data_IF_187796152339
#
_entry.id   IF_187796152339
#
_cell.length_a   1.000
_cell.length_b   1.000
_cell.length_c   1.000
_cell.angle_alpha   90.00
_cell.angle_beta   90.00
_cell.angle_gamma   90.00
#
_symmetry.space_group_name_H-M   'P 1'
#
loop_
_entity.id
_entity.type
_entity.pdbx_description
1 polymer ?
#
# COMPACT_ATOMS: atom_id res chain seq x y z
N UNK A 1 -2.42 -17.18 -29.87
CA UNK A 1 -2.05 -15.81 -29.32
C UNK A 1 -1.53 -15.50 -27.95
N UNK A 2 -0.30 -15.00 -28.23
CA UNK A 2 0.89 -14.73 -27.60
C UNK A 2 -0.11 -13.95 -26.17
N UNK A 3 0.18 -14.43 -25.06
CA UNK A 3 -0.59 -14.17 -23.59
C UNK A 3 0.81 -12.90 -23.14
N UNK A 4 -0.16 -11.67 -23.14
CA UNK A 4 0.45 -10.55 -22.79
C UNK A 4 1.17 -10.99 -21.44
N UNK A 5 2.52 -10.20 -21.52
CA UNK A 5 3.22 -10.45 -20.29
C UNK A 5 2.71 -9.83 -18.87
N UNK A 6 2.47 -9.85 -18.26
CA UNK A 6 1.92 -9.74 -16.80
C UNK A 6 2.58 -7.82 -16.63
N UNK A 7 3.91 -8.26 -16.75
CA UNK A 7 4.71 -7.01 -16.29
C UNK A 7 4.13 -5.94 -17.23
N UNK A 8 3.00 -5.61 -18.31
CA UNK A 8 3.27 -4.66 -19.27
C UNK A 8 1.70 -4.12 -18.31
N UNK A 9 1.31 -4.84 -17.54
CA UNK A 9 0.30 -4.07 -16.58
C UNK A 9 0.35 -3.54 -15.96
N UNK A 10 1.38 -3.77 -14.86
CA UNK A 10 2.00 -3.09 -13.78
C UNK A 10 2.73 -2.18 -14.16
N UNK A 11 3.88 -1.99 -14.95
CA UNK A 11 4.43 -0.98 -15.51
C UNK A 11 4.13 -0.22 -16.37
N UNK A 12 3.46 -0.65 -17.37
CA UNK A 12 3.16 0.12 -18.63
C UNK A 12 2.04 1.21 -18.87
N UNK A 13 1.53 2.30 -17.89
CA UNK A 13 0.59 2.94 -17.83
C UNK A 13 1.11 4.30 -18.01
N UNK A 14 0.76 4.95 -18.88
CA UNK A 14 1.49 6.38 -18.90
C UNK A 14 1.33 7.69 -17.76
N UNK A 15 0.15 7.66 -17.53
CA UNK A 15 -0.21 9.01 -16.62
C UNK A 15 0.96 8.84 -15.33
N UNK A 16 1.03 7.52 -14.62
CA UNK A 16 2.06 7.09 -13.56
C UNK A 16 3.81 7.94 -13.91
N UNK A 17 3.78 7.46 -15.25
CA UNK A 17 5.19 8.44 -15.68
C UNK A 17 5.47 9.86 -16.55
N UNK A 18 4.31 10.21 -16.62
CA UNK A 18 3.77 11.75 -17.07
C UNK A 18 4.28 12.54 -15.46
N UNK A 19 3.49 11.95 -14.53
CA UNK A 19 3.76 12.25 -13.50
C UNK A 19 5.14 12.51 -12.49
N UNK A 20 5.25 11.02 -12.66
CA UNK A 20 7.03 11.05 -12.29
C UNK A 20 8.02 12.78 -13.07
N UNK A 21 7.68 12.70 -13.99
CA UNK A 21 8.21 13.60 -14.67
C UNK A 21 7.82 15.24 -14.47
N UNK A 22 6.44 15.34 -13.68
CA UNK A 22 6.15 16.36 -13.59
C UNK A 22 6.70 16.63 -12.32
N UNK A 23 6.48 15.40 -11.52
CA UNK A 23 7.30 15.80 -9.84
C UNK A 23 8.93 16.31 -9.89
N UNK A 24 9.21 15.96 -10.93
CA UNK A 24 11.20 15.83 -10.82
C UNK A 24 11.57 17.55 -11.29
N UNK A 25 10.02 18.00 -12.45
CA UNK A 25 9.89 19.38 -13.00
C UNK A 25 10.37 20.63 -11.43
N UNK A 26 8.85 20.21 -10.69
CA UNK A 26 8.37 20.61 -9.33
C UNK A 26 9.40 20.54 -8.86
N UNK A 27 10.28 19.75 -8.31
CA UNK A 27 11.30 19.34 -7.70
C UNK A 27 11.99 20.70 -7.70
N UNK A 28 12.76 20.65 -9.18
CA UNK A 28 13.64 21.67 -9.92
C UNK A 28 13.19 22.80 -9.77
N UNK A 29 12.11 23.45 -9.65
CA UNK A 29 11.35 24.82 -9.41
C UNK A 29 11.18 25.31 -7.84
N UNK A 30 11.13 24.20 -7.03
CA UNK A 30 11.19 24.46 -5.58
C UNK A 30 12.29 24.15 -4.54
N UNK A 31 13.14 23.57 -5.15
CA UNK A 31 14.54 23.93 -4.18
C UNK A 31 15.06 24.68 -3.70
N UNK A 32 15.12 26.34 -4.25
CA UNK A 32 15.37 27.29 -3.66
C UNK A 32 15.04 27.45 -2.29
N UNK A 33 13.51 27.34 -2.60
CA UNK A 33 12.23 27.81 -1.22
C UNK A 33 12.95 26.12 -0.08
N UNK A 34 13.21 25.39 -0.66
CA UNK A 34 13.52 24.16 0.28
C UNK A 34 14.42 24.46 1.13
N UNK A 35 15.72 24.62 0.20
CA UNK A 35 17.20 24.79 0.44
C UNK A 35 16.85 26.37 1.11
N UNK A 36 16.36 27.39 1.43
CA UNK A 36 15.98 28.44 2.18
C UNK A 36 15.59 28.05 4.21
N UNK A 37 14.91 26.53 3.97
CA UNK A 37 14.21 26.29 4.65
C UNK A 37 14.62 25.76 6.00
N UNK A 38 15.12 26.36 7.01
CA UNK A 38 16.31 26.10 8.13
C UNK A 38 15.27 25.08 8.87
N UNK A 39 14.18 25.19 9.01
CA UNK A 39 13.40 24.86 10.42
C UNK A 39 12.61 23.20 9.87
N UNK A 40 12.45 23.85 8.66
CA UNK A 40 11.90 22.33 8.13
C UNK A 40 10.23 22.58 8.03
N UNK A 41 9.58 23.84 8.23
CA UNK A 41 8.33 23.55 8.28
C UNK A 41 7.52 24.15 6.99
N UNK A 42 8.56 24.02 5.46
CA UNK A 42 8.01 24.44 4.24
C UNK A 42 7.37 22.76 4.04
N UNK A 43 5.83 22.40 3.59
CA UNK A 43 5.82 21.20 3.07
C UNK A 43 6.07 20.63 1.47
N UNK A 44 7.14 21.62 0.87
CA UNK A 44 7.42 21.37 0.13
C UNK A 44 8.76 20.64 0.05
N UNK A 45 9.51 20.63 0.86
CA UNK A 45 10.56 19.66 1.52
C UNK A 45 10.16 18.08 1.26
N UNK A 46 8.74 17.97 1.69
CA UNK A 46 8.08 16.81 1.63
C UNK A 46 8.17 16.04 0.11
N UNK A 47 8.32 17.19 -0.99
CA UNK A 47 8.34 16.64 -2.43
C UNK A 47 9.48 16.44 -2.69
N UNK A 48 9.88 16.60 -1.98
CA UNK A 48 11.87 15.73 -2.18
C UNK A 48 11.66 14.91 -1.94
N UNK A 49 11.52 14.37 -0.94
CA UNK A 49 11.61 12.99 -0.01
C UNK A 49 10.40 12.19 -0.30
N UNK A 50 9.41 12.26 -0.53
CA UNK A 50 8.31 11.75 -0.90
C UNK A 50 7.55 11.54 -1.98
N UNK A 51 8.48 12.88 -3.16
CA UNK A 51 7.09 13.02 -4.07
C UNK A 51 6.90 11.72 -5.39
N UNK A 52 7.46 10.93 -4.95
CA UNK A 52 7.13 9.68 -5.47
C UNK A 52 5.66 8.61 -5.37
N UNK A 53 5.43 9.16 -3.84
CA UNK A 53 3.97 9.21 -3.90
C UNK A 53 2.84 9.72 -4.29
N UNK A 54 3.07 10.51 -5.28
CA UNK A 54 1.92 10.70 -6.48
C UNK A 54 1.72 9.99 -7.56
N UNK A 55 3.14 9.65 -8.27
CA UNK A 55 3.04 8.95 -8.98
C UNK A 55 2.55 7.14 -8.95
N UNK A 56 2.71 6.97 -7.94
CA UNK A 56 2.82 5.27 -7.01
C UNK A 56 0.88 5.43 -6.94
N UNK A 57 0.29 6.69 -5.96
CA UNK A 57 -0.67 6.77 -5.50
C UNK A 57 -1.63 6.48 -6.36
N UNK A 58 -1.62 7.21 -7.61
CA UNK A 58 -2.36 7.43 -8.87
C UNK A 58 -2.16 5.93 -9.78
N UNK A 59 -1.14 5.37 -10.04
CA UNK A 59 -0.96 4.13 -10.40
C UNK A 59 -2.21 3.00 -9.89
N UNK A 60 -2.12 3.23 -8.21
CA UNK A 60 -2.58 2.42 -7.05
C UNK A 60 -4.27 2.30 -7.65
N UNK A 61 -4.61 4.16 -7.46
CA UNK A 61 -6.05 4.53 -7.66
C UNK A 61 -6.72 4.37 -8.96
N UNK A 62 -6.09 4.01 -10.10
CA UNK A 62 -6.14 4.00 -11.47
C UNK A 62 -6.65 2.52 -11.93
N UNK A 63 -6.32 1.49 -10.49
CA UNK A 63 -7.06 -0.01 -10.80
C UNK A 63 -8.85 -0.13 -10.67
N UNK A 64 -8.62 1.44 -9.79
CA UNK A 64 -10.77 1.41 -9.73
C UNK A 64 -11.17 1.26 -11.07
N UNK A 65 -10.78 1.86 -11.89
CA UNK A 65 -11.27 2.49 -13.63
C UNK A 65 -10.92 2.05 -14.82
N UNK A 66 -9.49 1.69 -14.68
CA UNK A 66 -9.27 0.92 -15.95
C UNK A 66 -9.06 -0.14 -16.04
N UNK A 67 -9.42 -0.98 -17.33
CA UNK A 67 -10.07 -2.29 -17.49
C UNK A 67 -8.31 -3.19 -17.56
N UNK A 68 -8.19 -4.27 -16.64
CA UNK A 68 -6.73 -4.86 -16.79
C UNK A 68 -7.29 -6.33 -17.00
N UNK A 69 -6.29 -7.33 -17.60
CA UNK A 69 -6.80 -8.44 -17.78
C UNK A 69 -6.53 -9.14 -16.55
N UNK A 70 -7.18 -9.21 -15.42
CA UNK A 70 -6.86 -9.90 -14.37
C UNK A 70 -7.55 -9.43 -13.36
N UNK A 71 -7.39 -9.75 -11.61
CA UNK A 71 -7.95 -9.27 -10.42
C UNK A 71 -6.99 -8.29 -10.33
N UNK A 72 -8.36 -7.03 -10.40
CA UNK A 72 -7.82 -5.51 -10.23
C UNK A 72 -7.43 -5.24 -8.76
N UNK A 73 -7.71 -5.66 -7.33
CA UNK A 73 -7.44 -5.88 -6.26
C UNK A 73 -5.60 -6.39 -6.29
N UNK A 74 -5.55 -7.52 -7.00
CA UNK A 74 -4.07 -7.78 -6.81
C UNK A 74 -3.23 -7.32 -8.15
N UNK A 75 -3.82 -6.41 -9.15
CA UNK A 75 -2.85 -4.96 -9.74
C UNK A 75 -2.58 -4.22 -8.56
N UNK A 76 -3.07 -3.73 -7.85
CA UNK A 76 -3.33 -2.66 -7.49
C UNK A 76 -2.10 -3.10 -6.06
N UNK A 77 -2.40 -4.25 -5.96
CA UNK A 77 -1.36 -5.05 -4.30
C UNK A 77 0.46 -4.83 -5.27
N UNK A 78 -0.06 -5.55 -6.51
CA UNK A 78 1.18 -5.26 -7.40
C UNK A 78 1.33 -3.96 -7.38
N UNK A 79 1.33 -2.75 -7.86
CA UNK A 79 1.80 -2.12 -8.16
C UNK A 79 2.19 -1.18 -6.84
N UNK A 80 1.79 -1.25 -5.82
CA UNK A 80 2.15 -0.97 -4.33
C UNK A 80 3.36 -1.25 -4.27
N UNK A 81 3.94 -2.41 -4.61
CA UNK A 81 5.81 -3.14 -4.65
C UNK A 81 6.20 -3.02 -5.40
N UNK A 82 6.16 -2.86 -6.64
CA UNK A 82 6.93 -3.28 -7.95
C UNK A 82 6.90 -1.70 -8.42
N UNK A 83 5.89 -0.31 -8.33
CA UNK A 83 6.42 0.72 -8.54
C UNK A 83 7.27 1.89 -7.96
N UNK A 84 6.95 1.48 -6.99
CA UNK A 84 8.44 1.96 -5.74
C UNK A 84 9.56 1.80 -6.27
N UNK A 85 9.67 0.14 -6.20
CA UNK A 85 11.21 -0.01 -6.90
C UNK A 85 11.58 0.36 -7.79
N UNK A 86 11.12 0.92 -8.30
CA UNK A 86 11.31 1.38 -9.79
C UNK A 86 11.27 3.29 -10.10
N UNK A 87 10.22 3.69 -9.88
CA UNK A 87 9.43 4.75 -10.04
C UNK A 87 10.53 5.69 -8.64
N UNK A 88 10.81 5.30 -7.47
CA UNK A 88 11.49 5.54 -6.30
C UNK A 88 12.95 6.01 -6.09
N UNK A 89 13.58 5.37 -7.23
CA UNK A 89 15.34 5.64 -7.31
C UNK A 89 15.06 6.83 -8.32
N UNK A 90 13.87 6.79 -9.46
CA UNK A 90 14.17 7.63 -10.24
C UNK A 90 14.07 9.05 -9.65
N UNK A 91 12.51 9.16 -8.80
CA UNK A 91 12.35 10.65 -7.88
C UNK A 91 13.17 10.98 -6.61
N UNK A 92 13.67 10.06 -6.37
CA UNK A 92 14.87 10.31 -5.38
C UNK A 92 16.00 10.95 -5.92
N UNK A 93 16.54 10.16 -6.80
CA UNK A 93 17.29 10.53 -7.89
C UNK A 93 17.26 11.71 -8.07
N UNK A 94 16.36 12.47 -8.72
CA UNK A 94 16.04 13.67 -8.93
C UNK A 94 15.62 14.66 -8.34
N UNK A 95 15.50 14.38 -7.23
CA UNK A 95 15.58 15.08 -6.33
C UNK A 95 16.91 15.53 -5.36
N UNK A 96 17.69 14.48 -5.71
CA UNK A 96 19.31 14.74 -5.36
C UNK A 96 19.73 15.36 -6.36
N UNK A 97 19.68 15.63 -7.59
CA UNK A 97 20.60 15.59 -8.56
C UNK A 97 19.72 17.41 -8.47
N UNK A 98 18.46 17.98 -8.18
CA UNK A 98 18.05 19.17 -8.39
C UNK A 98 19.27 20.10 -7.55
N UNK A 99 19.81 19.62 -6.64
CA UNK A 99 21.04 20.28 -5.89
C UNK A 99 21.61 20.95 -6.38
N UNK A 100 22.12 20.50 -7.67
CA UNK A 100 23.35 20.81 -8.53
C UNK A 100 22.87 22.41 -9.47
N UNK A 101 21.83 22.60 -8.73
CA UNK A 101 21.30 23.69 -9.41
C UNK A 101 22.28 24.88 -9.04
N UNK A 102 22.74 26.24 -9.57
CA UNK A 102 23.86 26.93 -8.80
C UNK A 102 23.04 27.76 -7.88
N UNK A 103 24.04 28.18 -7.01
CA UNK A 103 23.36 29.01 -5.86
C UNK A 103 22.69 27.74 -4.85
N UNK A 104 22.04 26.58 -4.97
CA UNK A 104 21.02 25.87 -4.11
C UNK A 104 21.96 25.23 -2.88
N UNK A 105 23.67 24.84 -2.90
CA UNK A 105 24.47 24.27 -1.91
C UNK A 105 25.08 25.63 -1.28
N UNK A 106 25.16 26.60 -1.82
CA UNK A 106 25.76 28.16 -1.28
C UNK A 106 24.43 28.62 -0.06
N UNK A 107 23.06 28.15 -0.58
CA UNK A 107 22.15 28.90 0.35
C UNK A 107 22.10 28.00 1.68
N UNK A 108 21.65 26.41 1.16
CA UNK A 108 22.13 25.68 2.21
C UNK A 108 22.87 25.68 3.53
N UNK A 109 24.47 25.86 2.51
CA UNK A 109 25.02 26.37 3.54
C UNK A 109 25.25 27.78 4.29
N UNK A 110 24.62 28.76 3.95
CA UNK A 110 24.13 30.03 4.49
C UNK A 110 23.86 29.90 5.38
N UNK A 111 22.28 29.29 5.29
CA UNK A 111 21.47 29.33 6.55
C UNK A 111 20.77 28.09 7.40
N UNK A 112 22.56 27.19 6.86
CA UNK A 112 23.12 25.85 8.05
C UNK A 112 22.82 26.68 9.56
N UNK A 113 22.82 26.06 10.27
CA UNK A 113 22.90 26.49 12.09
C UNK A 113 24.23 26.01 12.16
N UNK A 114 25.17 26.53 13.53
CA UNK A 114 26.63 26.55 13.73
C UNK A 114 26.38 25.11 13.58
N UNK A 115 25.77 23.95 14.06
CA UNK A 115 25.94 22.34 14.76
C UNK A 115 25.68 21.86 13.18
N UNK A 116 26.10 22.99 12.29
CA UNK A 116 25.87 21.97 10.82
C UNK A 116 24.27 21.46 10.61
N UNK A 117 23.21 21.48 11.32
CA UNK A 117 22.09 21.08 10.91
C UNK A 117 20.94 22.11 10.16
N UNK A 118 20.41 21.06 9.39
CA UNK A 118 19.36 22.03 8.26
C UNK A 118 18.66 20.62 8.35
N UNK A 119 16.99 21.42 8.38
CA UNK A 119 15.68 19.59 8.65
C UNK A 119 15.99 18.81 7.33
N UNK A 120 16.10 19.49 6.00
CA UNK A 120 16.16 18.43 4.83
C UNK A 120 17.81 18.09 4.30
N UNK A 121 18.55 18.65 5.00
CA UNK A 121 19.91 18.29 4.40
C UNK A 121 20.80 18.35 5.48
N UNK A 122 20.59 17.30 6.32
CA UNK A 122 21.37 17.46 7.37
C UNK A 122 23.14 17.07 7.77
N UNK A 123 24.09 17.73 7.75
CA UNK A 123 25.12 17.92 7.88
C UNK A 123 25.86 17.53 9.11
N UNK A 124 25.17 17.55 10.22
CA UNK A 124 25.69 17.83 12.05
C UNK A 124 25.91 16.28 12.11
N UNK A 125 26.23 15.25 11.41
CA UNK A 125 26.63 13.66 12.04
C UNK A 125 28.00 13.77 11.17
N UNK A 126 28.49 14.42 10.42
CA UNK A 126 29.46 14.10 8.95
C UNK A 126 28.74 13.98 8.08
N UNK A 127 27.31 13.38 7.82
CA UNK A 127 26.23 13.62 6.24
C UNK A 127 26.76 15.16 5.96
N UNK A 128 25.70 15.65 4.82
CA UNK A 128 25.39 17.38 4.58
C UNK A 128 26.42 17.15 3.34
N UNK A 129 26.88 15.85 2.11
CA UNK A 129 27.03 16.15 1.36
C UNK A 129 26.01 15.55 0.28
N UNK A 130 26.00 15.90 -0.84
CA UNK A 130 24.89 15.55 -1.83
C UNK A 130 24.47 13.92 -2.10
N UNK A 131 25.38 12.95 -1.58
CA UNK A 131 25.62 11.48 -1.69
C UNK A 131 25.73 11.16 0.06
N UNK A 132 25.87 11.42 0.71
CA UNK A 132 25.35 10.94 2.15
C UNK A 132 23.54 11.02 1.89
N UNK A 133 23.18 12.46 1.54
CA UNK A 133 22.16 12.32 1.70
C UNK A 133 21.07 11.67 0.85
N UNK A 134 21.69 10.87 -0.42
CA UNK A 134 21.62 10.62 -1.41
C UNK A 134 20.49 9.03 -0.97
N UNK A 135 21.04 8.27 -0.13
CA UNK A 135 20.57 7.01 0.26
C UNK A 135 19.58 7.31 1.21
N UNK A 136 19.21 8.20 1.88
CA UNK A 136 18.05 8.69 2.61
C UNK A 136 16.76 9.41 1.78
N UNK A 137 17.35 9.77 0.58
CA UNK A 137 15.95 10.26 0.10
C UNK A 137 15.44 9.56 -1.22
N UNK A 138 16.52 8.75 -1.40
CA UNK A 138 16.05 7.51 -2.34
C UNK A 138 15.46 6.60 -1.79
N UNK A 139 15.77 5.94 -0.36
CA UNK A 139 15.15 4.92 0.12
C UNK A 139 13.71 5.71 0.41
N UNK A 140 13.59 6.94 1.27
CA UNK A 140 12.21 7.51 1.56
C UNK A 140 11.24 7.66 0.45
N UNK A 141 12.26 8.13 -0.88
CA UNK A 141 10.80 7.68 -2.37
C UNK A 141 10.67 6.38 -2.94
N UNK A 142 11.15 5.06 -2.25
CA UNK A 142 11.15 3.90 -2.23
C UNK A 142 9.94 3.59 -1.20
N UNK A 143 10.57 3.29 -0.25
CA UNK A 143 9.54 2.74 0.98
C UNK A 143 8.39 3.97 0.85
N UNK A 144 8.32 4.96 1.30
CA UNK A 144 6.94 5.80 1.48
C UNK A 144 6.33 5.42 0.57
N UNK A 145 6.10 5.46 -0.48
CA UNK A 145 5.06 5.13 -1.59
C UNK A 145 4.63 3.71 -1.16
N UNK A 146 5.61 3.06 -1.28
CA UNK A 146 4.91 1.58 -0.82
C UNK A 146 3.67 2.05 0.10
N UNK A 147 4.56 2.51 1.84
CA UNK A 147 3.19 2.65 2.61
C UNK A 147 2.19 3.55 1.96
N UNK A 148 2.16 4.28 1.56
CA UNK A 148 1.15 5.14 0.79
C UNK A 148 -0.18 4.26 -0.04
N UNK A 149 0.76 3.74 -0.94
CA UNK A 149 0.12 2.73 -1.94
C UNK A 149 -1.10 1.43 -1.14
N UNK A 150 -0.24 0.97 0.03
CA UNK A 150 -0.33 -0.34 0.84
C UNK A 150 -2.08 0.67 1.11
N UNK A 151 -1.84 1.92 1.81
CA UNK A 151 -2.80 2.67 2.79
C UNK A 151 -4.13 2.82 1.98
N UNK A 152 -3.91 3.06 0.56
CA UNK A 152 -4.83 3.37 -0.47
C UNK A 152 -5.24 2.16 -1.08
N UNK A 153 -4.38 1.07 -0.80
CA UNK A 153 -5.15 -0.38 -1.26
C UNK A 153 -6.05 -0.72 -0.27
N UNK A 154 -5.86 -0.51 0.83
CA UNK A 154 -5.94 -1.19 2.29
C UNK A 154 -7.91 -0.10 2.63
N UNK A 155 -7.62 1.14 2.27
CA UNK A 155 -8.54 1.82 2.95
C UNK A 155 -9.57 2.43 1.59
N UNK A 156 -9.20 2.55 0.38
CA UNK A 156 -9.74 2.63 -0.86
C UNK A 156 -10.33 1.52 -2.02
N UNK A 157 -8.69 1.27 -2.36
CA UNK A 157 -9.35 0.31 -3.32
C UNK A 157 -9.87 -0.86 -2.87
N UNK A 158 -9.99 -1.61 -2.31
CA UNK A 158 -10.40 -3.03 -1.19
C UNK A 158 -11.51 -2.63 -1.16
N UNK A 159 -12.07 -1.98 -0.33
CA UNK A 159 -13.67 -1.24 0.07
C UNK A 159 -14.44 -0.64 -1.31
N UNK A 160 -13.92 0.06 -2.24
CA UNK A 160 -14.49 0.15 -3.58
C UNK A 160 -15.22 -1.10 -4.07
N UNK A 161 -14.01 -2.33 -4.40
CA UNK A 161 -14.47 -3.41 -5.32
C UNK A 161 -15.19 -4.16 -3.73
N UNK A 162 -14.97 -4.14 -3.14
CA UNK A 162 -16.07 -5.02 -1.92
C UNK A 162 -17.51 -4.39 -1.68
N UNK A 163 -17.33 -3.26 -1.92
CA UNK A 163 -18.73 -2.33 -1.65
C UNK A 163 -19.59 -2.26 -3.10
N UNK A 164 -18.77 -1.51 -4.02
CA UNK A 164 -19.21 -1.35 -5.32
C UNK A 164 -19.65 -2.59 -6.43
N UNK A 165 -18.07 -3.45 -6.36
CA UNK A 165 -18.09 -4.25 -7.52
C UNK A 165 -17.91 -5.16 -6.44
N UNK A 166 -18.93 -6.27 -6.02
CA UNK A 166 -18.65 -7.09 -5.19
C UNK A 166 -18.37 -8.73 -5.70
N UNK A 167 -18.71 -8.80 -6.96
CA UNK A 167 -18.43 -9.96 -8.36
C UNK A 167 -17.24 -10.20 -8.26
N UNK A 168 -16.71 -8.82 -8.68
CA UNK A 168 -15.11 -8.51 -9.29
C UNK A 168 -14.09 -9.32 -7.57
N UNK A 169 -14.53 -8.44 -6.59
CA UNK A 169 -14.02 -8.60 -5.48
C UNK A 169 -14.03 -10.22 -5.01
N UNK A 170 -15.03 -11.16 -5.03
CA UNK A 170 -15.28 -12.07 -4.63
C UNK A 170 -14.46 -12.98 -6.29
N UNK A 171 -14.72 -13.12 -6.81
CA UNK A 171 -13.47 -13.58 -7.97
C UNK A 171 -12.63 -13.51 -7.75
N UNK A 172 -11.43 -12.29 -6.80
CA UNK A 172 -10.29 -12.09 -6.88
C UNK A 172 -9.78 -12.82 -5.71
N UNK A 173 -10.44 -13.06 -4.99
CA UNK A 173 -10.60 -13.97 -3.71
C UNK A 173 -10.44 -15.38 -3.83
N UNK A 174 -11.00 -16.06 -4.99
CA UNK A 174 -11.11 -17.26 -5.67
C UNK A 174 -12.35 -18.35 -4.56
N UNK A 175 -13.65 -17.19 -4.57
CA UNK A 175 -14.76 -17.59 -3.68
C UNK A 175 -15.70 -17.81 -4.72
N UNK A 176 -16.49 -18.84 -4.50
CA UNK A 176 -17.59 -19.38 -5.41
C UNK A 176 -18.84 -18.27 -5.72
N UNK A 177 -19.06 -17.78 -7.38
CA UNK A 177 -19.68 -17.20 -7.66
C UNK A 177 -20.74 -17.43 -8.43
N UNK A 178 -21.33 -18.70 -7.95
CA UNK A 178 -22.63 -19.58 -8.29
C UNK A 178 -23.94 -18.73 -7.57
N UNK A 179 -25.51 -18.48 -8.11
CA UNK A 179 -25.99 -17.27 -7.78
C UNK A 179 -26.93 -18.14 -6.62
N UNK A 180 -26.53 -19.04 -5.95
CA UNK A 180 -26.95 -19.62 -4.24
C UNK A 180 -25.59 -18.88 -3.10
N UNK A 181 -24.59 -18.48 -3.30
CA UNK A 181 -23.51 -18.40 -2.67
C UNK A 181 -23.18 -16.91 -3.17
N UNK A 182 -23.66 -15.96 -4.20
CA UNK A 182 -22.75 -14.62 -4.20
C UNK A 182 -23.36 -13.82 -3.43
N UNK A 183 -24.70 -13.85 -2.85
CA UNK A 183 -25.26 -12.75 -1.72
C UNK A 183 -24.81 -12.90 -0.44
N UNK A 184 -24.03 -13.80 -0.32
CA UNK A 184 -23.23 -14.74 1.37
C UNK A 184 -21.57 -14.51 0.88
N UNK A 185 -20.96 -14.61 0.15
CA UNK A 185 -19.41 -14.03 -0.41
C UNK A 185 -19.66 -12.48 -0.71
N UNK A 186 -20.87 -11.85 -1.05
CA UNK A 186 -20.69 -10.20 -0.96
C UNK A 186 -20.70 -9.91 0.37
N UNK A 187 -21.54 -10.17 0.93
CA UNK A 187 -21.52 -9.99 2.69
C UNK A 187 -20.31 -10.39 3.25
N UNK A 188 -20.02 -11.58 3.01
CA UNK A 188 -18.08 -11.52 3.11
C UNK A 188 -17.30 -10.72 3.17
N UNK A 189 -16.99 -10.54 1.77
CA UNK A 189 -16.17 -9.76 1.09
C UNK A 189 -16.05 -8.12 1.33
N UNK A 190 -17.12 -7.76 2.12
CA UNK A 190 -17.65 -6.49 2.96
C UNK A 190 -16.90 -6.67 3.95
N UNK A 191 -17.13 -7.04 4.89
CA UNK A 191 -16.88 -7.45 6.06
C UNK A 191 -15.26 -8.00 5.95
N UNK A 192 -14.78 -8.40 5.46
CA UNK A 192 -13.07 -9.10 5.12
C UNK A 192 -13.02 -7.32 5.10
N UNK A 193 -13.25 -6.59 4.00
CA UNK A 193 -12.62 -4.86 4.03
C UNK A 193 -12.96 -4.59 4.90
N UNK A 194 -13.88 -4.28 5.80
CA UNK A 194 -14.03 -3.74 7.02
C UNK A 194 -12.51 -4.34 7.85
N UNK A 195 -12.73 -5.90 8.69
CA UNK A 195 -11.37 -6.38 9.21
C UNK A 195 -10.10 -5.63 8.50
N UNK A 196 -10.17 -5.99 7.24
CA UNK A 196 -8.58 -5.13 6.92
C UNK A 196 -8.49 -3.70 7.21
N UNK A 197 -9.25 -2.79 7.00
CA UNK A 197 -8.86 -1.17 7.39
C UNK A 197 -8.94 -1.18 9.24
N UNK A 198 -9.54 -2.26 9.97
CA UNK A 198 -9.16 -2.07 11.06
C UNK A 198 -7.97 -2.65 11.75
N UNK A 199 -7.75 -3.64 10.97
CA UNK A 199 -6.13 -3.89 11.18
C UNK A 199 -4.87 -3.11 11.29
N UNK A 200 -5.27 -1.95 10.47
CA UNK A 200 -4.26 -1.02 10.59
C UNK A 200 -5.15 0.68 11.00
N UNK A 201 -5.91 0.53 10.92
CA UNK A 201 -6.78 1.72 11.85
C UNK A 201 -6.76 2.07 13.43
N UNK A 202 -6.44 0.74 13.80
CA UNK A 202 -6.81 0.14 15.63
C UNK A 202 -5.18 0.44 16.04
N UNK A 203 -4.27 0.22 15.62
CA UNK A 203 -3.19 0.19 15.65
C UNK A 203 -2.55 1.62 15.82
N UNK A 204 -2.85 2.49 14.61
CA UNK A 204 -2.80 3.89 14.70
C UNK A 204 -3.49 4.98 15.46
N UNK A 205 -4.38 4.15 15.90
CA UNK A 205 -5.28 5.26 16.90
C UNK A 205 -4.57 5.29 18.49
N UNK A 206 -4.35 3.48 18.65
CA UNK A 206 -3.88 3.60 19.70
C UNK A 206 -2.52 4.24 20.28
N UNK A 207 -1.69 3.80 19.33
CA UNK A 207 -0.08 4.87 18.96
C UNK A 207 -0.68 6.33 19.47
N UNK A 208 -1.59 7.06 18.11
CA UNK A 208 -1.71 8.39 18.69
C UNK A 208 -2.35 8.41 19.73
N UNK A 209 -3.10 7.89 20.57
CA UNK A 209 -4.02 7.97 21.92
C UNK A 209 -2.97 7.60 22.35
N UNK A 210 -1.90 7.29 22.63
CA UNK A 210 -0.78 6.68 23.69
C UNK A 210 0.09 8.52 23.80
N UNK A 211 0.26 8.40 22.37
CA UNK A 211 0.81 9.66 22.92
C UNK A 211 0.65 11.28 23.08
N UNK A 212 -0.76 11.08 22.98
CA UNK A 212 -1.67 12.66 23.56
C UNK A 212 -1.77 12.24 25.08
N UNK A 213 -0.76 11.46 25.71
CA UNK A 213 -1.15 10.81 27.08
C UNK A 213 -2.29 10.13 27.51
N UNK A 214 -3.61 9.97 26.24
CA UNK A 214 -4.85 9.10 26.73
C UNK A 214 -4.74 7.42 26.51
N UNK A 215 -3.58 7.17 27.54
CA UNK A 215 -3.13 5.65 27.58
C UNK A 215 -4.96 4.64 27.78
N UNK A 216 -5.37 5.02 28.59
CA UNK A 216 -6.41 4.49 29.18
C UNK A 216 -7.49 4.21 27.78
N UNK A 217 -7.76 4.93 27.03
CA UNK A 217 -8.98 4.71 26.39
C UNK A 217 -7.88 4.37 24.98
N UNK A 218 -6.67 4.45 24.59
CA UNK A 218 -6.37 3.68 23.61
C UNK A 218 -6.26 1.98 23.85
N UNK A 219 -6.02 1.88 25.66
CA UNK A 219 -6.17 0.10 26.03
C UNK A 219 -7.82 -0.48 25.99
N UNK A 220 -8.87 0.46 26.39
CA UNK A 220 -10.61 0.45 26.13
C UNK A 220 -10.50 0.13 24.84
N UNK A 221 -10.49 1.01 23.32
CA UNK A 221 -10.10 0.49 22.25
C UNK A 221 -9.27 -0.45 21.53
N UNK A 222 -8.40 -0.69 21.98
CA UNK A 222 -7.94 -1.81 21.72
C UNK A 222 -8.81 -3.02 22.28
N UNK A 223 -8.95 -3.21 23.04
CA UNK A 223 -10.11 -4.37 24.06
C UNK A 223 -11.34 -4.70 22.93
N UNK A 224 -12.14 -3.16 22.77
CA UNK A 224 -13.42 -3.63 22.13
C UNK A 224 -12.97 -3.97 21.16
N UNK A 225 -11.76 -3.53 20.07
CA UNK A 225 -11.78 -4.09 18.55
C UNK A 225 -11.55 -5.05 18.83
N UNK A 226 -10.84 -5.83 19.69
CA UNK A 226 -10.41 -7.08 19.97
C UNK A 226 -11.46 -7.71 19.42
N UNK A 227 -12.86 -7.70 20.40
CA UNK A 227 -14.06 -8.45 20.84
C UNK A 227 -14.59 -8.30 19.07
N UNK A 228 -14.74 -7.29 18.51
CA UNK A 228 -15.29 -6.88 17.34
C UNK A 228 -14.23 -7.14 16.23
N UNK A 229 -13.73 -7.56 15.94
CA UNK A 229 -12.33 -8.25 15.28
C UNK A 229 -12.67 -10.02 15.21
N UNK A 230 -12.81 -10.08 16.40
CA UNK A 230 -13.21 -11.89 16.49
C UNK A 230 -14.57 -11.80 15.89
N UNK A 231 -15.83 -11.38 16.44
CA UNK A 231 -16.76 -11.17 15.76
C UNK A 231 -16.91 -11.06 14.46
N UNK A 232 -15.93 -10.04 13.89
CA UNK A 232 -16.29 -9.92 12.20
C UNK A 232 -15.84 -11.14 11.76
N UNK A 233 -14.43 -11.65 11.95
CA UNK A 233 -13.96 -12.87 11.72
C UNK A 233 -14.58 -14.05 11.58
N UNK A 234 -15.72 -14.52 12.30
CA UNK A 234 -16.32 -15.48 12.84
C UNK A 234 -17.39 -15.30 11.53
N UNK A 235 -17.78 -13.97 11.59
CA UNK A 235 -19.24 -14.02 10.15
C UNK A 235 -18.29 -14.00 9.27
N UNK A 236 -17.51 -13.70 8.59
CA UNK A 236 -16.71 -13.89 7.15
C UNK A 236 -16.04 -15.27 7.32
N UNK A 237 -15.79 -16.20 8.11
CA UNK A 237 -15.84 -17.61 7.98
C UNK A 237 -17.27 -18.21 7.66
N UNK A 238 -17.96 -17.98 8.90
CA UNK A 238 -19.37 -18.43 8.73
C UNK A 238 -20.21 -18.18 7.01
N UNK A 239 -19.80 -17.15 6.51
CA UNK A 239 -20.75 -16.52 5.25
C UNK A 239 -19.86 -17.04 3.68
N UNK A 240 -18.02 -16.84 4.39
CA UNK A 240 -17.45 -17.29 2.98
C UNK A 240 -17.38 -19.14 2.38
N UNK A 241 -18.08 -19.39 1.20
CA UNK A 241 -17.68 -20.64 0.60
C UNK A 241 -17.08 -20.49 -0.61
N UNK A 242 -15.71 -20.83 -0.60
CA UNK A 242 -14.42 -20.68 -1.52
C UNK A 242 -14.83 -22.06 -2.73
N UNK A 243 -14.26 -21.41 -3.91
CA UNK A 243 -14.45 -21.88 -5.43
C UNK A 243 -13.35 -23.47 -5.10
N UNK A 244 -13.77 -24.08 -4.93
CA UNK A 244 -12.81 -25.51 -4.55
C UNK A 244 -12.24 -25.98 -5.74
N UNK A 245 -13.13 -25.83 -7.02
CA UNK A 245 -12.61 -26.39 -8.02
C UNK A 245 -11.34 -25.36 -8.50
N UNK A 246 -11.85 -24.01 -8.60
CA UNK A 246 -10.33 -23.14 -8.92
C UNK A 246 -9.48 -22.91 -7.77
N UNK A 247 -10.10 -23.65 -6.56
CA UNK A 247 -8.39 -23.81 -5.67
C UNK A 247 -7.86 -25.32 -6.24
N UNK A 248 -8.06 -26.31 -6.67
CA UNK A 248 -7.49 -27.20 -7.15
C UNK A 248 -6.93 -26.89 -7.71
N UNK A 249 -6.75 -26.38 -8.90
CA UNK A 249 -5.55 -25.30 -9.72
C UNK A 249 -4.75 -25.35 -9.56
N UNK A 250 -4.50 -23.94 -8.06
CA UNK A 250 -3.36 -24.12 -7.38
C UNK A 250 -2.20 -24.59 -7.51
N UNK A 251 -0.75 -23.92 -7.51
CA UNK A 251 0.26 -24.60 -6.89
C UNK A 251 0.14 -25.56 -5.56
N UNK A 252 1.28 -26.24 -5.60
CA UNK A 252 1.10 -26.86 -3.65
C UNK A 252 1.57 -26.24 -3.23
N UNK A 253 2.90 -25.10 -3.45
CA UNK A 253 3.07 -23.95 -2.38
C UNK A 253 2.01 -23.40 -1.57
N UNK A 254 0.81 -22.81 -2.86
CA UNK A 254 -0.39 -21.91 -2.58
C UNK A 254 -1.41 -22.64 -2.27
N UNK A 255 -2.09 -23.86 -2.35
CA UNK A 255 -2.93 -24.63 -2.03
C UNK A 255 -2.19 -25.01 -0.23
N UNK A 256 -2.89 -23.77 0.79
CA UNK A 256 -2.56 -23.86 2.18
C UNK A 256 -2.76 -24.75 2.75
N UNK A 257 -2.14 -24.61 4.25
CA UNK A 257 -2.24 -26.09 5.28
C UNK A 257 -4.07 -26.80 5.26
N UNK A 258 -3.83 -28.30 4.32
CA UNK A 258 -5.14 -28.80 4.91
C UNK A 258 -5.16 -29.16 6.18
N UNK A 259 -5.70 -28.79 6.82
CA UNK A 259 -6.13 -29.28 8.54
C UNK A 259 -6.65 -30.55 8.61
N UNK A 260 -6.19 -31.55 8.86
CA UNK A 260 -6.40 -32.56 9.16
C UNK A 260 -7.75 -32.97 9.03
N UNK A 261 -8.98 -32.64 9.74
CA UNK A 261 -10.10 -32.24 9.73
C UNK A 261 -11.02 -32.26 8.66
N UNK A 262 -10.56 -31.25 7.46
CA UNK A 262 -10.86 -31.19 5.81
C UNK A 262 -10.48 -32.74 5.35
N UNK A 263 -9.43 -33.29 5.19
CA UNK A 263 -9.28 -34.48 4.57
C UNK A 263 -10.18 -35.84 5.48
N UNK A 264 -10.21 -35.60 6.76
CA UNK A 264 -11.30 -36.77 7.05
C UNK A 264 -12.93 -35.71 6.49
N UNK A 265 -13.29 -34.93 6.12
CA UNK A 265 -14.81 -34.85 6.11
C UNK A 265 -14.77 -34.91 4.57
N UNK A 266 -13.65 -34.43 3.78
CA UNK A 266 -13.00 -35.40 2.45
C UNK A 266 -13.60 -37.24 2.14
N UNK A 267 -12.76 -37.57 2.97
CA UNK A 267 -13.12 -38.94 3.12
C UNK A 267 -14.50 -39.15 3.37
N UNK A 268 -15.18 -38.71 4.65
CA UNK A 268 -16.62 -39.25 5.21
C UNK A 268 -17.70 -38.53 3.65
N UNK A 269 -16.93 -37.89 2.97
CA UNK A 269 -18.28 -37.45 1.74
C UNK A 269 -17.82 -38.34 0.74
N UNK A 270 -16.58 -38.50 0.29
CA UNK A 270 -16.14 -39.75 -0.68
C UNK A 270 -16.95 -40.86 -0.36
N UNK A 271 -16.36 -41.55 0.83
CA UNK A 271 -17.20 -42.66 1.51
C UNK A 271 -18.61 -42.91 1.26
N UNK A 272 -19.65 -41.53 1.13
CA UNK A 272 -20.89 -41.75 0.80
C UNK A 272 -21.92 -41.58 2.18
N UNK A 273 -20.64 -41.27 3.01
CA UNK A 273 -21.30 -41.35 4.67
C UNK A 273 -21.20 -40.06 5.05
N UNK A 274 -22.95 -39.49 4.35
CA UNK A 274 -23.65 -37.89 4.76
C UNK A 274 -24.08 -38.28 6.09
N UNK A 275 -23.16 -37.34 6.74
CA UNK A 275 -23.75 -36.98 8.10
C UNK A 275 -25.23 -36.58 8.54
N UNK A 276 -25.86 -37.20 8.53
CA UNK A 276 -27.34 -36.35 8.93
C UNK A 276 -27.46 -36.22 10.17
#
# INVERSE_FOLDING_TARGET
>A
MRAKSPWRRILFTPVPWLLVVAVAVVQWIVIDDVAADVDGDSPLGYLLMFGSVIPVSWAVLETMWVRFDGPRPLVALGRTLVLPLIMGPVVGLTAVLVRYRPGVEDTIEAVRRPDGWHYWFDASRGGGGIWSDAALVVLANTFMPMLAGLGLVVFVVLPWFAFFRPAEFVEANMMDTSPAHAAANAAGARVLSVILMLTFAVPTAIVWLSNEGRTGLGWLLGITMVVVGIALTRFVLSRQVPDHVRRADLPQWAKGIRTVRHEAEQERRAEGRDPS
#
